data_IF_902558364659
#
_entry.id   IF_902558364659
#
_cell.length_a   1.000
_cell.length_b   1.000
_cell.length_c   1.000
_cell.angle_alpha   90.00
_cell.angle_beta   90.00
_cell.angle_gamma   90.00
#
_symmetry.space_group_name_H-M   'P 1'
#
loop_
_entity.id
_entity.type
_entity.pdbx_description
1 polymer ?
#
# COMPACT_ATOMS: atom_id res chain seq x y z
N UNK A 1 19.67 -10.35 -1.08
CA UNK A 1 17.86 -10.42 -1.32
C UNK A 1 17.14 -10.05 -2.97
N UNK A 2 17.54 -8.70 -2.67
CA UNK A 2 17.22 -7.92 -4.17
C UNK A 2 18.31 -8.40 -5.49
N UNK A 3 19.23 -8.90 -4.92
CA UNK A 3 20.08 -9.23 -6.52
C UNK A 3 19.39 -10.69 -6.89
N UNK A 4 18.57 -11.41 -5.88
CA UNK A 4 18.47 -13.17 -6.05
C UNK A 4 17.14 -13.38 -6.73
N UNK A 5 15.99 -12.29 -5.86
CA UNK A 5 14.39 -12.88 -6.31
C UNK A 5 13.98 -11.23 -6.50
N UNK A 6 14.72 -11.08 -8.05
CA UNK A 6 14.19 -9.97 -8.62
C UNK A 6 12.84 -10.13 -8.94
N UNK A 7 11.93 -10.93 -9.14
CA UNK A 7 10.44 -11.11 -9.18
C UNK A 7 10.34 -11.27 -10.87
N UNK A 8 9.05 -10.71 -11.29
CA UNK A 8 8.37 -11.12 -12.04
C UNK A 8 8.87 -9.77 -12.91
N UNK A 9 10.05 -9.83 -14.00
CA UNK A 9 10.50 -8.38 -14.72
C UNK A 9 9.43 -7.68 -15.75
N UNK A 10 8.92 -8.82 -16.80
CA UNK A 10 8.01 -8.81 -17.20
C UNK A 10 6.03 -8.58 -17.03
N UNK A 11 5.47 -7.70 -16.62
CA UNK A 11 3.96 -8.08 -16.27
C UNK A 11 2.93 -8.52 -17.61
N UNK A 12 2.96 -10.17 -17.24
CA UNK A 12 2.01 -10.95 -17.92
C UNK A 12 0.83 -11.34 -17.53
N UNK A 13 0.42 -11.09 -16.85
CA UNK A 13 -0.47 -11.13 -15.66
C UNK A 13 -0.75 -12.77 -15.25
N UNK A 14 0.00 -13.74 -15.72
CA UNK A 14 -0.02 -14.68 -15.29
C UNK A 14 0.21 -14.95 -13.51
N UNK A 15 0.02 -16.25 -13.27
CA UNK A 15 0.22 -16.75 -11.97
C UNK A 15 1.83 -17.13 -11.70
N UNK A 16 2.36 -16.05 -10.81
CA UNK A 16 3.28 -16.01 -10.69
C UNK A 16 4.00 -16.34 -8.88
N UNK A 17 4.64 -17.39 -8.68
CA UNK A 17 5.04 -17.53 -7.33
C UNK A 17 6.29 -17.47 -6.75
N UNK A 18 7.25 -17.13 -5.92
CA UNK A 18 8.28 -16.74 -6.06
C UNK A 18 8.94 -18.47 -5.05
N UNK A 19 9.81 -19.24 -5.85
CA UNK A 19 10.32 -20.84 -5.48
C UNK A 19 11.56 -20.41 -4.88
N UNK A 20 11.97 -21.09 -4.02
CA UNK A 20 13.54 -20.57 -3.02
C UNK A 20 14.32 -21.42 -4.10
N UNK A 21 16.01 -21.00 -4.12
CA UNK A 21 17.05 -21.30 -5.47
C UNK A 21 18.11 -22.02 -4.54
N UNK A 22 17.94 -23.69 -4.95
CA UNK A 22 18.94 -24.83 -4.24
C UNK A 22 20.49 -23.32 -3.91
N UNK A 23 20.72 -23.16 -2.42
CA UNK A 23 22.18 -23.23 -2.25
C UNK A 23 21.91 -21.56 -2.09
N UNK A 24 21.25 -20.83 -1.92
CA UNK A 24 20.89 -19.62 -1.50
C UNK A 24 19.85 -19.13 -0.88
N UNK A 25 20.03 -17.96 -0.05
CA UNK A 25 19.28 -17.69 0.83
C UNK A 25 18.02 -17.96 0.52
N UNK A 26 16.83 -18.68 1.30
CA UNK A 26 15.61 -18.84 0.43
C UNK A 26 14.99 -17.72 0.50
N UNK A 27 13.74 -17.68 -0.24
CA UNK A 27 12.86 -16.48 -0.33
C UNK A 27 12.04 -16.02 0.85
N UNK A 28 11.80 -14.76 0.62
CA UNK A 28 10.94 -14.01 1.86
C UNK A 28 9.97 -14.36 1.86
N UNK A 29 9.17 -15.01 2.76
CA UNK A 29 7.94 -15.44 2.81
C UNK A 29 6.92 -14.87 3.65
N UNK A 30 6.07 -14.08 3.08
CA UNK A 30 5.34 -12.83 3.39
C UNK A 30 3.49 -13.63 3.77
N UNK A 31 2.88 -13.31 4.40
CA UNK A 31 1.79 -13.41 4.82
C UNK A 31 0.45 -12.09 4.44
N UNK A 32 -0.65 -11.95 3.84
CA UNK A 32 -1.21 -11.27 3.73
C UNK A 32 -2.44 -10.69 4.93
N UNK A 33 -1.65 -9.60 5.21
CA UNK A 33 -2.78 -9.39 6.76
C UNK A 33 -4.03 -8.48 5.90
N UNK A 34 -5.26 -8.75 5.79
CA UNK A 34 -6.62 -8.33 4.82
C UNK A 34 -7.24 -7.20 6.12
N UNK A 35 -7.02 -7.71 7.04
CA UNK A 35 -7.55 -7.03 8.07
C UNK A 35 -9.36 -6.94 8.23
N UNK A 36 -9.88 -5.54 8.44
CA UNK A 36 -11.42 -5.61 7.99
C UNK A 36 -11.72 -5.24 6.20
N UNK A 37 -11.05 -5.94 5.78
CA UNK A 37 -11.04 -5.52 4.47
C UNK A 37 -11.87 -7.12 3.33
N UNK A 38 -12.81 -6.48 3.52
CA UNK A 38 -13.54 -7.69 3.01
C UNK A 38 -13.01 -8.23 1.12
N UNK A 39 -12.59 -9.29 1.29
CA UNK A 39 -11.48 -10.56 0.45
C UNK A 39 -12.84 -10.59 -0.68
N UNK A 40 -13.14 -9.67 -1.31
CA UNK A 40 -13.88 -10.09 -2.82
C UNK A 40 -13.14 -9.52 -3.87
N UNK A 41 -13.58 -10.56 -5.22
CA UNK A 41 -12.79 -11.01 -6.24
C UNK A 41 -12.74 -9.37 -6.70
N UNK A 42 -11.45 -9.54 -7.31
CA UNK A 42 -10.67 -7.90 -7.73
C UNK A 42 -11.07 -7.03 -6.85
N UNK A 43 -10.86 -7.27 -5.48
CA UNK A 43 -10.56 -5.86 -4.64
C UNK A 43 -9.00 -5.33 -4.69
N UNK A 44 -8.73 -4.37 -4.89
CA UNK A 44 -7.62 -3.68 -4.78
C UNK A 44 -6.51 -4.15 -3.50
N UNK A 45 -6.99 -4.81 -2.55
CA UNK A 45 -6.14 -5.44 -1.50
C UNK A 45 -5.07 -6.44 -2.38
N UNK A 46 -6.15 -6.96 -3.37
CA UNK A 46 -5.39 -8.45 -3.86
C UNK A 46 -4.03 -7.87 -4.73
N UNK A 47 -4.59 -6.89 -5.85
CA UNK A 47 -3.85 -6.23 -6.54
C UNK A 47 -2.66 -5.70 -5.79
N UNK A 48 -2.22 -5.19 -4.88
CA UNK A 48 -1.30 -4.94 -3.64
C UNK A 48 -0.35 -5.96 -3.55
N UNK A 49 -1.26 -7.52 -3.63
CA UNK A 49 -0.90 -8.44 -2.67
C UNK A 49 0.11 -9.13 -4.58
N UNK A 50 -1.01 -9.10 -5.63
CA UNK A 50 0.12 -9.28 -6.61
C UNK A 50 1.04 -8.52 -7.27
N UNK A 51 0.95 -7.19 -7.05
CA UNK A 51 2.74 -6.26 -6.74
C UNK A 51 3.47 -6.82 -5.78
N UNK A 52 3.09 -7.23 -4.77
CA UNK A 52 4.35 -7.72 -3.85
C UNK A 52 5.07 -8.85 -4.34
N UNK A 53 4.44 -10.04 -5.17
CA UNK A 53 4.83 -11.14 -5.20
C UNK A 53 5.27 -11.01 -7.07
N UNK A 54 4.94 -10.02 -7.51
CA UNK A 54 6.44 -9.83 -8.97
C UNK A 54 6.89 -9.09 -8.66
N UNK A 55 7.40 -8.29 -7.21
CA UNK A 55 8.28 -7.81 -6.87
C UNK A 55 9.28 -8.19 -5.87
N UNK A 56 8.71 -10.18 -5.99
CA UNK A 56 10.21 -11.09 -5.63
C UNK A 56 9.57 -11.80 -3.98
N UNK A 57 8.41 -11.33 -3.33
CA UNK A 57 8.08 -11.59 -2.15
C UNK A 57 7.20 -12.86 -2.23
N UNK A 58 8.23 -14.33 -1.44
CA UNK A 58 6.96 -15.76 -1.48
C UNK A 58 5.80 -15.35 -0.37
N UNK A 59 4.34 -15.43 -1.33
CA UNK A 59 3.28 -15.50 -0.83
C UNK A 59 2.38 -16.32 -1.08
N UNK A 60 1.81 -17.17 -0.28
CA UNK A 60 1.09 -18.54 -0.72
C UNK A 60 -0.57 -17.53 -1.48
N UNK A 61 -0.72 -17.95 -2.05
CA UNK A 61 -2.00 -17.13 -2.67
C UNK A 61 -2.50 -17.74 -3.67
N UNK A 62 -3.68 -17.69 -4.10
CA UNK A 62 -4.93 -18.52 -5.17
C UNK A 62 -5.33 -17.60 -6.07
N UNK A 63 -5.57 -17.64 -7.65
CA UNK A 63 -5.71 -17.35 -8.13
C UNK A 63 -7.60 -16.83 -8.54
N UNK A 64 -8.02 -17.09 -7.02
CA UNK A 64 -9.73 -17.75 -7.13
C UNK A 64 -10.25 -15.73 -7.23
N UNK A 65 -9.30 -14.96 -6.71
CA UNK A 65 -9.69 -13.18 -5.91
C UNK A 65 -9.14 -12.33 -6.72
N UNK A 66 -8.10 -12.49 -8.15
CA UNK A 66 -7.73 -12.16 -9.03
C UNK A 66 -8.91 -11.58 -9.70
N UNK A 67 -8.92 -10.25 -10.55
CA UNK A 67 -9.57 -9.86 -11.59
C UNK A 67 -9.48 -10.58 -12.90
N UNK A 68 -10.56 -11.18 -13.25
CA UNK A 68 -10.56 -12.16 -14.47
C UNK A 68 -10.84 -14.02 -13.99
N UNK A 69 -10.75 -13.62 -13.01
CA UNK A 69 -10.98 -15.70 -12.99
C UNK A 69 -12.89 -15.26 -12.42
N UNK A 70 -13.16 -16.51 -13.23
CA UNK A 70 -14.89 -17.01 -13.27
C UNK A 70 -14.98 -17.94 -12.12
N UNK A 71 -15.96 -17.70 -11.25
CA UNK A 71 -16.27 -18.44 -10.30
C UNK A 71 -17.27 -20.19 -10.82
N UNK A 72 -17.62 -19.62 -11.88
CA UNK A 72 -18.57 -20.72 -12.72
C UNK A 72 -17.51 -22.26 -13.50
N UNK A 73 -16.86 -21.57 -14.43
CA UNK A 73 -16.26 -22.12 -15.04
C UNK A 73 -14.72 -22.52 -14.14
N UNK A 74 -14.29 -21.80 -13.01
CA UNK A 74 -13.03 -21.87 -12.48
C UNK A 74 -11.66 -21.66 -13.16
N UNK A 75 -12.16 -20.78 -14.39
CA UNK A 75 -10.68 -20.18 -15.65
C UNK A 75 -10.37 -18.45 -14.98
N UNK A 76 -9.13 -18.60 -15.25
CA UNK A 76 -8.28 -17.66 -14.96
C UNK A 76 -8.04 -16.94 -16.16
N UNK A 77 -8.34 -15.66 -16.49
CA UNK A 77 -8.30 -14.57 -17.44
C UNK A 77 -6.92 -13.83 -17.53
N UNK A 78 -5.47 -14.13 -17.87
CA UNK A 78 -4.45 -13.63 -17.71
C UNK A 78 -4.58 -12.17 -18.16
N UNK A 79 -5.31 -12.30 -19.26
CA UNK A 79 -5.29 -10.95 -20.17
C UNK A 79 -6.16 -9.53 -19.00
N UNK A 80 -7.11 -10.65 -18.52
CA UNK A 80 -8.04 -9.23 -17.97
C UNK A 80 -7.14 -8.90 -16.26
N UNK A 81 -6.37 -9.49 -16.05
CA UNK A 81 -5.51 -9.72 -15.02
C UNK A 81 -4.36 -8.21 -15.01
N UNK A 82 -4.15 -8.78 -16.42
CA UNK A 82 -2.73 -7.67 -16.83
C UNK A 82 -3.37 -6.17 -17.18
N UNK A 83 -4.68 -6.29 -17.92
CA UNK A 83 -5.42 -4.94 -18.03
C UNK A 83 -5.82 -4.05 -16.88
N UNK A 84 -5.83 -4.61 -15.77
CA UNK A 84 -6.10 -4.10 -14.51
C UNK A 84 -4.59 -3.49 -13.86
N UNK A 85 -3.93 -4.51 -14.01
CA UNK A 85 -2.50 -3.73 -13.44
C UNK A 85 -2.27 -2.71 -14.32
N UNK A 86 -1.90 -2.96 -15.50
CA UNK A 86 -1.65 -1.60 -16.63
C UNK A 86 -2.77 -0.39 -16.53
N UNK A 87 -3.85 -0.48 -15.83
CA UNK A 87 -4.92 0.45 -15.87
C UNK A 87 -5.45 0.81 -16.78
N UNK A 88 -5.95 -0.17 -17.99
CA UNK A 88 -6.21 0.03 -19.36
C UNK A 88 -7.80 -0.13 -18.83
N UNK A 89 -8.27 -1.05 -18.08
CA UNK A 89 -9.78 -0.71 -17.78
C UNK A 89 -10.23 0.87 -17.33
N UNK A 90 -9.26 1.49 -16.73
CA UNK A 90 -9.30 2.81 -16.47
C UNK A 90 -9.79 3.93 -18.05
N UNK A 91 -8.47 3.78 -18.31
CA UNK A 91 -8.43 4.36 -19.79
C UNK A 91 -9.69 3.80 -20.92
N UNK A 92 -10.36 2.90 -21.17
CA UNK A 92 -11.39 2.28 -21.45
C UNK A 92 -12.43 2.64 -21.27
N UNK A 93 -12.64 2.90 -19.96
CA UNK A 93 -13.90 3.96 -19.65
C UNK A 93 -13.70 5.07 -19.74
N UNK A 94 -12.52 5.85 -19.32
CA UNK A 94 -12.50 7.37 -19.98
C UNK A 94 -12.99 7.63 -21.90
N UNK A 95 -12.26 6.50 -22.64
CA UNK A 95 -12.78 6.29 -23.92
C UNK A 95 -14.36 6.12 -24.05
N UNK A 96 -14.86 5.55 -23.39
CA UNK A 96 -16.21 5.66 -23.29
C UNK A 96 -16.85 6.63 -23.03
N UNK A 97 -16.49 7.20 -21.34
CA UNK A 97 -17.05 8.76 -21.36
C UNK A 97 -16.56 9.81 -22.67
N UNK A 98 -15.77 9.91 -23.30
CA UNK A 98 -15.94 10.77 -23.84
C UNK A 98 -16.70 10.94 -25.28
N UNK A 99 -17.30 9.57 -25.73
CA UNK A 99 -17.89 9.33 -26.86
C UNK A 99 -19.52 9.59 -26.07
N UNK A 100 -19.99 9.10 -25.03
CA UNK A 100 -20.91 9.10 -24.64
C UNK A 100 -21.54 10.22 -23.59
N UNK A 101 -20.50 11.11 -22.49
CA UNK A 101 -21.17 11.97 -21.69
C UNK A 101 -19.76 13.00 -21.66
N UNK A 102 -19.74 13.59 -22.23
CA UNK A 102 -18.53 14.70 -22.15
C UNK A 102 -18.53 15.24 -20.60
N UNK A 103 -19.08 15.52 -20.32
CA UNK A 103 -19.67 16.58 -18.87
C UNK A 103 -19.13 15.27 -17.39
N UNK A 104 -19.82 14.02 -17.76
CA UNK A 104 -19.16 13.49 -17.02
C UNK A 104 -17.84 13.13 -16.89
N UNK A 105 -17.43 12.90 -17.86
CA UNK A 105 -15.88 12.72 -18.05
C UNK A 105 -14.91 13.56 -17.64
N UNK A 106 -15.02 15.27 -17.80
CA UNK A 106 -14.34 16.69 -17.37
C UNK A 106 -14.68 16.18 -15.98
N UNK A 107 -16.13 16.00 -15.00
CA UNK A 107 -16.20 16.05 -13.79
C UNK A 107 -15.27 14.98 -13.27
N UNK A 108 -15.40 13.46 -13.52
CA UNK A 108 -14.49 12.45 -12.91
C UNK A 108 -12.86 12.73 -13.27
N UNK A 109 -12.63 12.81 -14.40
CA UNK A 109 -10.96 12.64 -14.83
C UNK A 109 -10.50 13.99 -14.81
N UNK A 110 -10.93 15.41 -14.05
CA UNK A 110 -10.45 16.79 -14.24
C UNK A 110 -9.08 16.91 -13.94
N UNK A 111 -8.90 16.02 -12.83
CA UNK A 111 -6.88 16.32 -12.79
C UNK A 111 -5.89 15.46 -14.07
N UNK A 112 -6.66 14.48 -14.64
CA UNK A 112 -5.89 14.12 -16.10
C UNK A 112 -5.78 15.07 -17.30
N UNK A 113 -7.26 15.44 -17.22
CA UNK A 113 -7.54 16.71 -18.11
C UNK A 113 -6.02 18.05 -17.61
N UNK A 114 -5.73 18.12 -16.83
CA UNK A 114 -5.07 19.01 -16.15
C UNK A 114 -3.29 18.87 -16.48
N UNK A 115 -3.36 17.79 -16.19
CA UNK A 115 -1.83 17.02 -15.53
C UNK A 115 -1.23 15.73 -16.51
N UNK A 116 -2.15 14.99 -17.53
CA UNK A 116 -1.89 13.62 -18.05
C UNK A 116 -2.12 13.61 -19.36
N UNK A 117 -0.97 12.91 -19.97
CA UNK A 117 -1.02 12.39 -21.67
C UNK A 117 -2.20 11.05 -21.56
N UNK A 118 -2.59 11.00 -22.27
CA UNK A 118 -3.41 9.54 -22.73
C UNK A 118 -2.79 8.40 -22.58
N UNK A 119 -2.35 7.78 -22.13
CA UNK A 119 -1.37 6.62 -22.29
C UNK A 119 -1.08 6.05 -21.26
N UNK A 120 -2.02 5.54 -20.39
CA UNK A 120 -1.74 5.16 -19.44
C UNK A 120 -0.96 4.08 -19.16
N UNK A 121 -1.16 3.14 -19.85
CA UNK A 121 0.11 1.32 -19.96
C UNK A 121 1.46 2.58 -19.99
N UNK A 122 1.83 3.36 -20.62
CA UNK A 122 2.93 3.48 -20.37
C UNK A 122 3.61 4.41 -19.53
N UNK A 123 2.84 4.98 -18.28
CA UNK A 123 2.45 5.54 -17.37
C UNK A 123 3.06 5.05 -16.22
N UNK A 124 2.64 3.92 -16.16
CA UNK A 124 2.38 2.34 -15.22
C UNK A 124 3.35 1.73 -15.25
N UNK A 125 4.30 1.68 -16.82
CA UNK A 125 5.34 0.56 -17.21
C UNK A 125 6.68 1.39 -16.53
N UNK A 126 6.76 3.00 -16.82
CA UNK A 126 7.81 4.16 -15.93
C UNK A 126 7.24 4.09 -14.71
N UNK A 127 6.75 4.18 -14.07
CA UNK A 127 6.50 3.68 -12.28
C UNK A 127 7.42 2.66 -12.49
N UNK A 128 6.90 1.46 -12.93
CA UNK A 128 7.32 0.25 -12.30
C UNK A 128 9.08 0.10 -12.29
N UNK A 129 9.24 0.59 -13.76
CA UNK A 129 10.53 1.15 -14.08
C UNK A 129 11.63 1.87 -12.85
N UNK A 130 11.03 3.08 -12.59
CA UNK A 130 11.51 3.79 -11.55
C UNK A 130 11.48 3.38 -10.01
N UNK A 131 10.26 2.58 -9.49
CA UNK A 131 10.28 1.88 -8.53
C UNK A 131 11.53 1.00 -8.12
N UNK A 132 12.01 0.32 -9.23
CA UNK A 132 12.91 -0.64 -9.33
C UNK A 132 14.47 0.03 -9.32
N UNK A 133 14.76 1.03 -9.68
CA UNK A 133 15.52 1.67 -9.81
C UNK A 133 16.16 2.61 -8.69
N UNK A 134 14.79 3.04 -7.72
CA UNK A 134 15.77 3.58 -6.66
C UNK A 134 13.85 3.21 -5.83
N UNK A 135 14.22 2.33 -4.99
CA UNK A 135 13.23 1.81 -3.75
C UNK A 135 12.88 1.95 -2.56
N UNK A 136 14.24 3.58 -2.81
CA UNK A 136 14.39 3.61 -0.87
C UNK A 136 13.04 4.95 -0.68
N UNK A 137 12.61 4.28 0.71
CA UNK A 137 11.78 5.52 0.83
C UNK A 137 12.01 6.97 1.70
N UNK A 138 11.24 7.92 0.58
CA UNK A 138 11.62 8.73 1.55
C UNK A 138 11.05 9.73 2.34
N UNK A 139 11.28 9.79 3.62
CA UNK A 139 10.28 10.33 5.11
C UNK A 139 9.94 11.71 4.43
N UNK A 140 8.94 11.83 4.26
CA UNK A 140 8.02 12.84 4.88
C UNK A 140 8.56 14.24 5.82
N UNK A 141 8.84 15.69 5.75
CA UNK A 141 9.02 16.95 6.95
C UNK A 141 7.94 16.95 7.11
N UNK A 142 7.88 16.69 8.62
CA UNK A 142 6.26 17.02 9.02
C UNK A 142 6.34 18.87 9.29
N UNK A 143 5.42 19.15 8.50
CA UNK A 143 5.12 20.57 8.77
C UNK A 143 3.96 20.69 10.25
N UNK A 144 4.71 21.24 10.86
CA UNK A 144 4.16 21.56 12.22
C UNK A 144 2.59 22.16 11.89
N UNK A 145 1.57 21.40 12.43
CA UNK A 145 0.26 22.13 12.20
C UNK A 145 -0.48 22.38 13.64
N UNK A 146 -0.27 23.49 14.08
CA UNK A 146 -1.28 23.92 15.39
C UNK A 146 -2.76 23.79 15.65
N UNK A 147 -3.45 22.85 15.84
CA UNK A 147 -5.03 22.57 15.72
C UNK A 147 -4.97 24.25 17.02
N UNK A 148 -6.02 24.81 16.14
CA UNK A 148 -6.74 26.06 17.41
C UNK A 148 -7.88 24.75 17.53
N UNK A 149 -8.42 24.42 18.75
CA UNK A 149 -9.66 23.89 18.62
C UNK A 149 -10.28 24.64 19.62
N UNK A 150 -11.56 25.59 19.83
CA UNK A 150 -12.50 26.03 19.92
C UNK A 150 -13.00 25.07 21.44
N UNK A 151 -12.57 25.27 22.59
CA UNK A 151 -12.45 24.99 24.16
C UNK A 151 -11.50 23.85 24.14
N UNK A 152 -10.64 23.97 24.10
CA UNK A 152 -9.12 23.25 24.01
C UNK A 152 -8.42 24.56 24.03
N UNK A 153 -7.78 25.47 25.06
CA UNK A 153 -6.06 25.54 24.70
C UNK A 153 -5.26 25.22 24.30
N UNK A 154 -4.49 25.97 23.14
CA UNK A 154 -3.57 24.98 22.61
C UNK A 154 -2.41 24.31 23.71
N UNK A 155 -2.36 23.08 23.20
CA UNK A 155 -1.26 22.29 24.09
C UNK A 155 0.22 22.35 22.95
N UNK A 156 1.08 23.73 23.68
CA UNK A 156 2.25 23.60 22.58
C UNK A 156 3.19 22.32 22.87
N UNK A 157 3.15 21.54 21.94
CA UNK A 157 4.32 20.32 22.15
C UNK A 157 5.61 20.99 21.68
N UNK A 158 5.83 22.09 22.58
CA UNK A 158 7.31 22.30 23.45
C UNK A 158 8.27 21.56 23.76
N UNK A 159 7.35 20.20 24.63
CA UNK A 159 8.51 19.61 25.55
C UNK A 159 8.83 18.48 25.28
N UNK A 160 8.58 17.73 24.36
CA UNK A 160 9.06 16.21 23.95
C UNK A 160 9.82 16.25 22.88
N UNK A 161 10.91 16.62 22.65
CA UNK A 161 12.26 16.49 22.18
C UNK A 161 13.11 16.23 22.64
N UNK A 162 13.20 14.42 23.28
CA UNK A 162 14.21 14.26 23.56
C UNK A 162 14.00 12.55 23.87
N UNK A 163 13.15 11.48 23.89
CA UNK A 163 13.72 10.51 24.19
C UNK A 163 14.31 9.74 22.86
N UNK A 164 15.38 9.36 22.45
CA UNK A 164 16.24 8.71 21.61
C UNK A 164 15.56 7.34 22.09
N UNK A 165 15.27 6.62 20.84
CA UNK A 165 15.18 5.17 20.38
C UNK A 165 16.11 4.85 19.94
N UNK A 166 17.25 4.74 21.06
CA UNK A 166 17.95 3.71 21.17
C UNK A 166 17.97 2.30 21.08
N UNK A 167 17.51 1.82 19.70
CA UNK A 167 17.95 -0.09 19.97
C UNK A 167 19.17 -0.35 20.13
N UNK A 168 19.47 -0.58 21.27
CA UNK A 168 20.83 -1.55 21.73
C UNK A 168 20.31 -2.56 22.09
N UNK A 169 20.86 -3.76 21.20
CA UNK A 169 20.54 -5.13 21.67
C UNK A 169 21.59 -5.21 23.20
N UNK A 170 20.92 -6.16 23.82
CA UNK A 170 21.42 -7.38 24.69
C UNK A 170 20.50 -7.49 25.81
N UNK A 171 20.67 -8.70 25.46
CA UNK A 171 19.77 -10.05 26.82
C UNK A 171 20.20 -9.18 28.05
N UNK A 172 18.92 -9.15 28.74
CA UNK A 172 18.73 -9.87 30.14
C UNK A 172 17.52 -9.72 30.58
N UNK A 173 17.44 -10.37 31.46
CA UNK A 173 15.93 -11.00 32.63
C UNK A 173 15.90 -9.97 33.56
N UNK A 174 14.85 -9.57 34.32
CA UNK A 174 14.11 -9.37 34.92
C UNK A 174 12.97 -7.87 35.35
N UNK A 175 11.78 -8.32 35.39
CA UNK A 175 10.52 -6.89 36.32
C UNK A 175 11.62 -6.73 37.85
N UNK A 176 11.12 -5.59 37.89
CA UNK A 176 9.80 -5.27 39.10
C UNK A 176 8.97 -4.54 38.69
N UNK A 177 7.45 -4.55 39.47
CA UNK A 177 6.92 -3.60 39.58
C UNK A 177 7.42 -2.25 40.32
N UNK A 178 6.69 -1.65 39.58
CA UNK A 178 6.68 0.25 40.01
C UNK A 178 4.92 0.67 40.37
N UNK A 179 4.47 0.99 41.40
CA UNK A 179 3.23 1.22 41.48
C UNK A 179 2.49 2.35 40.49
N UNK A 180 1.19 2.40 40.45
CA UNK A 180 0.23 3.33 39.81
C UNK A 180 -0.09 3.63 40.89
N UNK A 181 0.28 5.14 41.35
CA UNK A 181 0.06 6.11 42.38
C UNK A 181 -1.25 7.08 41.40
N UNK A 182 -2.51 6.54 41.68
CA UNK A 182 -3.19 8.14 41.29
C UNK A 182 -2.98 9.10 41.80
N UNK A 183 -3.64 10.31 40.74
CA UNK A 183 -3.92 11.55 41.37
C UNK A 183 -5.54 11.91 41.01
N UNK A 184 -6.30 11.90 41.58
CA UNK A 184 -7.29 12.93 41.89
C UNK A 184 -7.21 14.19 41.60
N UNK A 185 -8.04 14.85 40.25
CA UNK A 185 -7.76 16.37 39.95
C UNK A 185 -9.20 16.85 40.70
N UNK A 186 -8.88 17.29 42.52
CA UNK A 186 -9.87 17.98 42.76
C UNK A 186 -10.94 19.18 41.81
N UNK A 187 -11.78 19.83 41.73
CA UNK A 187 -12.30 20.52 41.27
C UNK A 187 -11.88 21.93 42.08
N UNK A 188 -11.55 23.41 41.65
CA UNK A 188 -11.96 24.58 42.72
C UNK A 188 -13.27 24.55 42.28
N UNK A 189 -14.20 25.58 42.99
CA UNK A 189 -15.38 26.18 42.80
C UNK A 189 -15.07 27.22 43.54
N UNK A 190 -15.86 28.17 43.21
CA UNK A 190 -15.89 29.83 43.72
C UNK A 190 -14.92 30.99 44.48
N UNK A 191 -15.04 32.05 43.61
CA UNK A 191 -15.69 33.09 44.08
C UNK A 191 -16.78 33.78 43.01
#
# INVERSE_FOLDING_TARGET
MDKIYEGQVEVTGDEYNVESIDGQPGAFTCYLDAGLARTTTGNKVVGALKGAVDGGLSIPHSTKRFPGYDSESKEFKAKVHRKHNMGQNVADYMRCLMEEDEDAYKKQFSQYIKNVTPDMEEMYKKAHAAIRENPVYFGFSKQGFSINSPGYPGIHFADQASLEFRTQSSSCLCLPSAEIKGVYATTPGFL
#
